data_IF_163043288479
#
_entry.id   IF_163043288479
#
_cell.length_a   1.000
_cell.length_b   1.000
_cell.length_c   1.000
_cell.angle_alpha   90.00
_cell.angle_beta   90.00
_cell.angle_gamma   90.00
#
_symmetry.space_group_name_H-M   'P 1'
#
loop_
_entity.id
_entity.type
_entity.pdbx_description
1 polymer ?
#
# COMPACT_ATOMS: atom_id res chain seq x y z
N UNK A 1 -1.98 -6.31 16.02
CA UNK A 1 -0.29 -5.96 15.78
C UNK A 1 0.38 -6.50 16.84
N UNK A 2 1.41 -6.79 16.65
CA UNK A 2 2.58 -7.09 18.17
C UNK A 2 3.17 -6.21 18.03
N UNK A 3 3.26 -5.24 19.16
CA UNK A 3 3.95 -4.49 19.69
C UNK A 3 5.33 -4.62 18.84
N UNK A 4 6.12 -4.13 18.03
CA UNK A 4 7.36 -4.31 17.29
C UNK A 4 8.81 -3.44 18.87
N UNK A 5 8.47 -2.48 19.68
CA UNK A 5 8.82 -3.01 20.96
C UNK A 5 9.03 -4.20 22.01
N UNK A 6 8.09 -4.93 21.88
CA UNK A 6 7.87 -6.39 22.67
C UNK A 6 9.03 -7.34 22.55
N UNK A 7 8.88 -7.26 20.34
CA UNK A 7 9.37 -8.17 20.46
C UNK A 7 11.32 -8.34 20.34
N UNK A 8 11.55 -6.82 20.31
CA UNK A 8 12.91 -6.37 20.22
C UNK A 8 13.35 -6.77 21.60
N UNK A 9 12.38 -6.21 22.76
CA UNK A 9 12.29 -6.65 23.98
C UNK A 9 12.84 -8.69 24.45
N UNK A 10 11.80 -8.81 23.69
CA UNK A 10 12.25 -10.48 24.00
C UNK A 10 13.54 -10.84 23.31
N UNK A 11 13.54 -10.56 22.22
CA UNK A 11 15.26 -11.11 21.62
C UNK A 11 16.12 -10.10 22.30
N UNK A 12 16.34 -9.00 23.28
CA UNK A 12 17.37 -8.47 24.01
C UNK A 12 17.51 -9.68 24.97
N UNK A 13 16.29 -9.62 25.68
CA UNK A 13 16.46 -10.66 26.86
C UNK A 13 17.27 -11.64 26.73
N UNK A 14 16.26 -12.31 25.24
CA UNK A 14 17.18 -14.38 25.02
C UNK A 14 18.25 -13.96 24.86
N UNK A 15 19.21 -12.97 24.18
CA UNK A 15 20.35 -13.05 24.14
C UNK A 15 21.22 -12.31 25.25
N UNK A 16 20.81 -11.91 26.23
CA UNK A 16 21.65 -11.66 27.23
C UNK A 16 21.52 -13.11 28.27
N UNK A 17 20.35 -13.58 28.40
CA UNK A 17 20.18 -15.18 29.02
C UNK A 17 21.03 -15.97 28.28
N UNK A 18 21.12 -15.77 27.26
CA UNK A 18 21.92 -16.78 26.40
C UNK A 18 23.49 -16.44 27.02
N UNK A 19 24.14 -15.54 26.49
CA UNK A 19 25.76 -14.96 26.47
C UNK A 19 25.76 -14.92 27.89
N UNK A 20 24.71 -14.85 29.60
CA UNK A 20 24.98 -15.35 30.49
C UNK A 20 25.63 -16.72 30.77
N UNK A 21 24.48 -17.56 30.11
CA UNK A 21 24.35 -18.90 30.46
C UNK A 21 26.04 -19.50 29.72
N UNK A 22 26.36 -18.77 27.92
CA UNK A 22 27.47 -19.28 27.55
C UNK A 22 28.84 -19.16 28.66
N UNK A 23 28.85 -17.76 29.41
CA UNK A 23 30.02 -17.12 30.50
C UNK A 23 30.43 -18.03 31.79
N UNK A 24 28.79 -18.76 32.55
CA UNK A 24 28.37 -19.40 33.41
C UNK A 24 29.60 -20.84 32.99
N UNK A 25 29.33 -21.16 31.84
CA UNK A 25 29.39 -22.60 31.43
C UNK A 25 31.13 -22.21 30.94
N UNK A 26 31.62 -21.21 30.53
CA UNK A 26 33.14 -21.15 30.19
C UNK A 26 33.72 -21.18 30.99
N UNK A 27 33.29 -20.59 32.83
CA UNK A 27 33.76 -20.93 34.19
C UNK A 27 33.42 -21.79 35.02
N UNK A 28 32.78 -22.57 34.59
CA UNK A 28 32.69 -23.80 35.03
C UNK A 28 33.43 -25.51 34.20
N UNK A 29 32.96 -25.43 32.49
CA UNK A 29 33.44 -26.59 31.88
C UNK A 29 33.66 -25.69 30.55
N UNK A 30 35.20 -24.88 30.59
CA UNK A 30 35.69 -23.98 29.44
C UNK A 30 35.54 -25.40 27.93
N UNK A 31 36.12 -26.05 28.52
CA UNK A 31 36.10 -27.26 27.29
C UNK A 31 34.47 -27.08 26.34
N UNK A 32 33.76 -27.22 27.06
CA UNK A 32 32.39 -27.03 26.64
C UNK A 32 31.88 -26.02 26.60
N UNK A 33 32.36 -24.70 25.93
CA UNK A 33 31.80 -23.48 26.28
C UNK A 33 32.05 -23.29 24.64
N UNK A 34 32.99 -23.87 24.01
CA UNK A 34 32.87 -23.51 22.70
C UNK A 34 31.38 -24.06 21.89
N UNK A 35 30.95 -25.28 22.33
CA UNK A 35 29.77 -26.46 21.82
C UNK A 35 28.32 -25.35 22.53
N UNK A 36 28.54 -24.75 23.76
CA UNK A 36 27.29 -23.89 24.28
C UNK A 36 26.93 -22.52 23.74
N UNK A 37 28.49 -21.49 23.43
CA UNK A 37 28.40 -20.74 22.34
C UNK A 37 27.78 -20.58 21.01
N UNK A 38 28.55 -21.75 20.66
CA UNK A 38 27.83 -22.45 19.13
C UNK A 38 26.28 -22.71 19.21
N UNK A 39 25.66 -23.19 19.84
CA UNK A 39 24.00 -23.51 20.24
C UNK A 39 23.64 -22.10 20.34
N UNK A 40 24.24 -21.37 21.30
CA UNK A 40 23.87 -20.02 21.31
C UNK A 40 23.09 -18.98 20.41
N UNK A 41 24.03 -19.30 19.89
CA UNK A 41 24.39 -18.18 18.08
C UNK A 41 23.20 -19.22 17.46
N UNK A 42 23.33 -19.99 17.39
CA UNK A 42 22.04 -21.32 16.26
C UNK A 42 21.15 -20.66 16.39
N UNK A 43 20.70 -20.41 17.72
CA UNK A 43 19.16 -20.28 18.04
C UNK A 43 18.81 -18.44 18.04
N UNK A 44 19.85 -17.80 18.45
CA UNK A 44 19.30 -16.62 17.87
C UNK A 44 19.22 -16.13 16.85
N UNK A 45 20.24 -16.99 15.38
CA UNK A 45 20.23 -16.70 14.41
C UNK A 45 18.69 -17.39 13.43
N UNK A 46 18.49 -18.38 14.05
CA UNK A 46 16.73 -18.88 13.91
C UNK A 46 16.10 -18.24 14.08
N UNK A 47 15.95 -17.67 15.43
CA UNK A 47 15.28 -16.42 15.69
C UNK A 47 14.96 -15.19 15.23
N UNK A 48 16.07 -14.97 14.79
CA UNK A 48 15.94 -13.84 13.89
C UNK A 48 15.91 -13.77 12.64
N UNK A 49 15.94 -14.60 11.74
CA UNK A 49 15.22 -15.32 10.56
C UNK A 49 13.80 -15.52 10.33
N UNK A 50 13.59 -16.04 12.06
CA UNK A 50 12.24 -16.30 11.91
C UNK A 50 10.89 -14.63 11.82
N UNK A 51 11.97 -14.06 13.12
CA UNK A 51 11.43 -12.35 12.93
C UNK A 51 11.65 -11.73 11.97
N UNK A 52 12.22 -11.66 11.18
CA UNK A 52 13.06 -11.05 9.51
C UNK A 52 11.74 -11.63 8.76
N UNK A 53 11.70 -12.95 8.53
CA UNK A 53 10.34 -13.55 7.57
C UNK A 53 9.39 -13.38 8.05
N UNK A 54 8.84 -13.60 9.40
CA UNK A 54 7.73 -13.01 9.77
C UNK A 54 7.07 -11.44 9.27
N UNK A 55 8.04 -10.71 10.03
CA UNK A 55 7.99 -8.90 9.86
C UNK A 55 7.44 -8.74 8.15
N UNK A 56 8.88 -9.79 7.44
CA UNK A 56 8.71 -9.08 6.07
C UNK A 56 7.07 -9.70 5.23
N UNK A 57 6.79 -11.07 5.63
CA UNK A 57 5.39 -11.35 5.50
C UNK A 57 4.14 -10.76 5.97
N UNK A 58 4.46 -9.67 7.07
CA UNK A 58 3.55 -9.05 7.50
C UNK A 58 3.57 -8.10 6.85
N UNK A 59 4.60 -7.40 6.36
CA UNK A 59 4.73 -6.09 5.71
C UNK A 59 4.13 -5.95 4.30
N UNK A 60 4.11 -7.45 4.04
CA UNK A 60 3.86 -7.42 2.38
C UNK A 60 1.72 -7.90 2.44
N UNK A 61 1.43 -8.47 3.61
CA UNK A 61 0.29 -8.48 3.68
C UNK A 61 -0.36 -6.95 4.23
N UNK A 62 0.15 -5.75 4.72
CA UNK A 62 -0.38 -4.58 4.80
C UNK A 62 -0.19 -3.57 3.84
N UNK A 63 0.84 -3.93 2.62
CA UNK A 63 1.18 -3.42 1.32
C UNK A 63 -0.02 -3.80 0.34
N UNK A 64 -0.19 -5.07 0.08
CA UNK A 64 -1.70 -5.80 -0.37
C UNK A 64 -3.00 -4.94 0.18
N UNK A 65 -3.07 -4.96 1.36
CA UNK A 65 -4.26 -4.43 1.54
C UNK A 65 -4.40 -2.74 1.45
N UNK A 66 -3.35 -2.01 1.69
CA UNK A 66 -3.64 -0.67 1.01
C UNK A 66 -3.64 -0.55 -0.59
N UNK A 67 -3.42 -1.82 -1.14
CA UNK A 67 -3.20 -1.77 -2.53
C UNK A 67 -4.52 -1.38 -3.17
N UNK A 68 -5.05 -2.75 -2.67
CA UNK A 68 -6.86 -2.60 -2.94
C UNK A 68 -7.63 -1.90 -2.41
N UNK A 69 -7.60 -0.90 -1.22
CA UNK A 69 -8.18 0.16 -0.79
C UNK A 69 -8.19 1.12 -1.96
N UNK A 70 -6.71 1.32 -2.73
CA UNK A 70 -6.29 2.53 -3.66
C UNK A 70 -7.29 1.96 -5.10
N UNK A 71 -6.81 0.67 -5.22
CA UNK A 71 -7.51 0.12 -6.31
C UNK A 71 -8.84 0.39 -6.56
N UNK A 72 -9.67 0.32 -5.58
CA UNK A 72 -11.28 0.29 -5.38
C UNK A 72 -11.43 2.16 -5.21
N UNK A 73 -10.50 2.66 -4.97
CA UNK A 73 -10.77 4.69 -5.17
C UNK A 73 -10.60 5.04 -6.24
N UNK A 74 -9.78 4.45 -7.29
CA UNK A 74 -9.71 4.58 -8.37
C UNK A 74 -10.52 4.46 -9.46
N UNK A 75 -10.89 3.24 -9.09
CA UNK A 75 -12.68 2.22 -9.99
C UNK A 75 -13.31 3.04 -10.02
N UNK A 76 -13.57 3.94 -8.53
CA UNK A 76 -14.93 4.63 -8.36
C UNK A 76 -14.75 5.75 -9.13
N UNK A 77 -13.58 6.55 -8.92
CA UNK A 77 -13.41 7.60 -9.76
C UNK A 77 -13.48 8.25 -10.94
N UNK A 78 -12.76 7.05 -11.26
CA UNK A 78 -12.65 6.25 -13.05
C UNK A 78 -14.45 5.99 -13.68
N UNK A 79 -14.65 5.11 -12.49
CA UNK A 79 -16.53 5.16 -12.90
C UNK A 79 -17.12 6.43 -13.01
N UNK A 80 -17.08 6.99 -12.04
CA UNK A 80 -17.99 8.13 -11.78
C UNK A 80 -17.19 9.45 -13.37
N UNK A 81 -15.99 9.49 -14.02
CA UNK A 81 -15.70 10.11 -14.81
C UNK A 81 -15.78 9.64 -15.79
N UNK A 82 -15.77 8.46 -16.14
CA UNK A 82 -16.17 8.10 -17.82
C UNK A 82 -17.78 8.33 -17.47
N UNK A 83 -19.13 8.21 -16.74
CA UNK A 83 -19.80 8.26 -17.13
C UNK A 83 -20.11 9.90 -17.55
N UNK A 84 -19.78 10.83 -16.75
CA UNK A 84 -19.91 12.24 -16.86
C UNK A 84 -19.72 12.48 -18.29
N UNK A 85 -18.49 11.80 -18.73
CA UNK A 85 -17.99 12.59 -19.91
C UNK A 85 -18.73 11.72 -21.13
N UNK A 86 -19.41 10.70 -20.98
CA UNK A 86 -20.32 9.69 -21.46
C UNK A 86 -21.44 10.68 -22.03
N UNK A 87 -22.01 11.05 -20.90
CA UNK A 87 -22.91 11.98 -20.64
C UNK A 87 -22.88 13.25 -21.06
N UNK A 88 -21.88 14.22 -21.42
CA UNK A 88 -21.68 15.33 -21.91
C UNK A 88 -21.26 14.86 -23.73
N UNK A 89 -20.64 13.74 -23.87
CA UNK A 89 -20.72 13.29 -25.25
C UNK A 89 -22.22 13.41 -26.22
N UNK A 90 -22.52 12.61 -24.97
CA UNK A 90 -24.00 12.77 -25.36
C UNK A 90 -25.23 13.67 -26.07
N UNK A 91 -24.57 14.82 -25.31
CA UNK A 91 -25.22 16.32 -24.80
C UNK A 91 -24.67 16.99 -26.11
N UNK A 92 -23.65 16.77 -26.86
CA UNK A 92 -22.61 17.36 -27.63
C UNK A 92 -22.85 16.88 -28.90
N UNK A 93 -23.39 15.16 -29.01
CA UNK A 93 -23.57 14.85 -30.25
C UNK A 93 -25.52 15.07 -30.06
N UNK A 94 -26.15 15.08 -29.34
CA UNK A 94 -27.67 15.78 -29.39
C UNK A 94 -27.97 17.34 -30.27
N UNK A 95 -26.90 18.17 -29.48
CA UNK A 95 -26.67 19.23 -30.29
C UNK A 95 -26.14 19.51 -31.85
N UNK A 96 -25.35 19.30 -31.70
CA UNK A 96 -24.57 18.74 -33.58
C UNK A 96 -25.67 17.97 -34.44
N UNK A 97 -26.55 17.44 -33.70
CA UNK A 97 -27.21 16.54 -34.37
C UNK A 97 -28.53 17.84 -34.93
N UNK A 98 -28.80 18.43 -33.93
CA UNK A 98 -29.96 19.43 -33.64
C UNK A 98 -29.65 20.56 -34.92
N UNK A 99 -28.51 20.89 -35.26
CA UNK A 99 -26.99 21.77 -35.91
C UNK A 99 -27.43 21.36 -37.32
N UNK A 100 -28.03 20.41 -37.79
CA UNK A 100 -27.45 19.56 -38.96
C UNK A 100 -27.68 20.92 -40.54
N UNK A 101 -26.38 20.42 -41.06
CA UNK A 101 -25.83 21.50 -41.96
C UNK A 101 -27.34 21.53 -43.33
N UNK A 102 -27.69 22.63 -43.45
CA UNK A 102 -28.56 23.20 -44.53
C UNK A 102 -29.53 24.63 -43.77
N UNK A 103 -29.45 25.24 -42.78
CA UNK A 103 -29.62 26.22 -42.83
C UNK A 103 -29.33 27.66 -43.46
N UNK A 104 -29.70 28.49 -44.37
CA UNK A 104 -28.93 29.37 -45.27
C UNK A 104 -28.31 30.67 -43.70
N UNK A 105 -27.00 30.78 -44.46
CA UNK A 105 -26.18 31.47 -43.65
C UNK A 105 -26.80 33.03 -42.98
N UNK A 106 -28.09 33.31 -43.26
CA UNK A 106 -28.13 34.56 -43.33
C UNK A 106 -29.07 34.69 -41.83
N UNK A 107 -29.34 33.77 -40.65
CA UNK A 107 -29.92 34.14 -39.21
C UNK A 107 -28.91 33.71 -39.21
N UNK A 108 -28.05 33.31 -39.07
CA UNK A 108 -27.46 32.96 -37.39
C UNK A 108 -27.02 34.23 -36.91
N UNK A 109 -26.48 35.87 -37.44
CA UNK A 109 -26.67 36.74 -36.61
C UNK A 109 -27.97 37.50 -36.01
N UNK A 110 -29.05 36.65 -36.21
CA UNK A 110 -30.14 37.29 -35.16
C UNK A 110 -30.48 36.57 -34.17
N UNK A 111 -29.76 35.58 -33.20
CA UNK A 111 -29.66 34.40 -32.62
C UNK A 111 -28.85 34.72 -31.71
N UNK A 112 -27.30 35.57 -32.24
CA UNK A 112 -26.49 36.15 -31.12
C UNK A 112 -27.23 37.02 -30.65
N UNK A 113 -27.55 38.14 -31.30
CA UNK A 113 -28.05 39.21 -30.79
C UNK A 113 -29.00 39.30 -29.58
N UNK A 114 -29.88 38.73 -29.35
CA UNK A 114 -30.99 37.90 -28.47
C UNK A 114 -30.80 37.60 -27.35
N UNK A 115 -29.58 36.99 -26.84
CA UNK A 115 -29.22 36.56 -26.01
C UNK A 115 -28.17 37.57 -24.90
N UNK A 116 -27.87 38.51 -25.10
CA UNK A 116 -26.75 39.30 -24.89
C UNK A 116 -27.97 40.19 -23.89
N UNK A 117 -29.19 40.31 -23.57
CA UNK A 117 -30.26 41.64 -22.80
C UNK A 117 -31.09 40.43 -21.95
N UNK A 118 -30.65 39.61 -21.34
CA UNK A 118 -31.71 38.83 -19.93
C UNK A 118 -30.57 38.22 -19.15
#
# INVERSE_FOLDING_TARGET
MMNKTAVTLAFITLAILGFAGAILVLLVRPEAAATAIGLVVTILGLASTGVVTFYALGKQGEVLSKQTATIETIQKQTNGTTTALLAENTRLTNLLHAVQPGAPTDDVDALITTGKHV
#
